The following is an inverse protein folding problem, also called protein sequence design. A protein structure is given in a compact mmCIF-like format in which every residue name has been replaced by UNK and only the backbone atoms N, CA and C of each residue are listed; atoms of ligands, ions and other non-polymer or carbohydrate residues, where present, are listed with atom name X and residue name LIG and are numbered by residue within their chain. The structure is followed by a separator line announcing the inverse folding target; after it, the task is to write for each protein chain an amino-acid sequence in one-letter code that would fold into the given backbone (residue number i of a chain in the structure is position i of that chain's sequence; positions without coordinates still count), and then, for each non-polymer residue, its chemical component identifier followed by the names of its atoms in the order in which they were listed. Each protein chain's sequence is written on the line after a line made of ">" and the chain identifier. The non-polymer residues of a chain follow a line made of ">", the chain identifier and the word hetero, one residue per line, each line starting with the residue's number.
data_IF_601791542435
#
_entry.id   IF_601791542435
#
_cell.length_a   1.000
_cell.length_b   1.000
_cell.length_c   1.000
_cell.angle_alpha   90.00
_cell.angle_beta   90.00
_cell.angle_gamma   90.00
#
_symmetry.space_group_name_H-M   'P 1'
#
loop_
_entity.id
_entity.type
_entity.pdbx_description
1 polymer ?
#
# COMPACT_ATOMS: atom_id res chain seq x y z
N UNK A 1 4.45 1.40 -30.16
CA UNK A 1 3.40 1.32 -29.38
C UNK A 1 4.12 0.46 -28.05
N UNK A 2 4.41 1.40 -27.01
CA UNK A 2 4.96 1.12 -25.79
C UNK A 2 4.25 2.02 -24.69
N UNK A 3 4.01 3.25 -25.14
CA UNK A 3 3.86 4.60 -24.14
C UNK A 3 2.13 4.05 -22.97
N UNK A 4 1.36 3.40 -23.92
CA UNK A 4 -0.07 3.60 -23.27
C UNK A 4 -0.35 2.71 -22.10
N UNK A 5 0.85 1.70 -21.55
CA UNK A 5 0.95 0.93 -20.97
C UNK A 5 1.48 1.49 -19.70
N UNK A 6 2.74 2.26 -19.66
CA UNK A 6 3.10 3.09 -18.50
C UNK A 6 2.50 4.15 -18.21
N UNK A 7 1.56 4.23 -19.18
CA UNK A 7 0.83 5.74 -18.21
C UNK A 7 -0.30 4.99 -17.84
N UNK A 8 -0.79 4.16 -17.61
CA UNK A 8 -2.01 3.90 -17.27
C UNK A 8 -1.75 3.05 -15.82
N UNK A 9 -0.61 2.22 -16.26
CA UNK A 9 0.49 1.69 -14.73
C UNK A 9 0.85 2.53 -13.84
N UNK A 10 1.22 4.03 -14.45
CA UNK A 10 1.76 4.98 -13.74
C UNK A 10 0.60 5.33 -12.74
N UNK A 11 -0.91 5.16 -13.45
CA UNK A 11 -2.17 6.13 -13.32
C UNK A 11 -2.81 5.00 -11.90
N UNK A 12 -2.15 3.39 -12.20
CA UNK A 12 -2.88 2.63 -11.45
C UNK A 12 -2.19 2.45 -10.17
N UNK A 13 -0.85 2.86 -10.14
CA UNK A 13 0.25 2.78 -9.07
C UNK A 13 -0.37 4.04 -8.26
N UNK A 14 -0.38 5.15 -9.05
CA UNK A 14 -0.77 6.05 -8.08
C UNK A 14 -1.81 5.89 -7.20
N UNK A 15 -3.04 5.43 -7.66
CA UNK A 15 -4.31 4.76 -6.52
C UNK A 15 -4.23 4.38 -5.65
N UNK A 16 -2.50 3.55 -5.74
CA UNK A 16 -2.59 2.95 -4.39
C UNK A 16 -2.09 3.47 -3.32
N UNK A 17 -0.91 4.67 -3.83
CA UNK A 17 -0.04 5.26 -3.14
C UNK A 17 -1.25 6.86 -2.55
N UNK A 18 -2.49 7.61 -3.11
CA UNK A 18 -2.82 8.37 -3.35
C UNK A 18 -3.90 7.90 -1.86
N UNK A 19 -4.35 6.19 -1.76
CA UNK A 19 -5.09 6.05 -0.86
C UNK A 19 -4.59 5.15 0.75
N UNK A 20 -3.16 4.77 0.59
CA UNK A 20 -2.64 5.14 1.90
C UNK A 20 -2.33 6.43 2.24
N UNK A 21 -1.55 7.44 1.59
CA UNK A 21 -1.51 8.76 1.59
C UNK A 21 -2.51 9.23 2.70
N UNK A 22 -3.80 9.20 2.04
CA UNK A 22 -5.15 9.98 2.11
C UNK A 22 -5.60 8.93 3.61
N UNK A 23 -5.42 7.63 3.76
CA UNK A 23 -5.46 7.36 5.05
C UNK A 23 -4.44 7.45 5.90
N UNK A 24 -3.21 7.80 5.96
CA UNK A 24 -2.64 7.94 6.77
C UNK A 24 -2.54 9.39 6.93
N UNK A 25 -3.65 10.24 5.92
CA UNK A 25 -4.09 12.00 6.90
C UNK A 25 -5.21 11.72 7.62
N UNK A 26 -6.59 11.42 7.12
CA UNK A 26 -7.56 11.10 8.22
C UNK A 26 -6.99 10.61 8.85
N UNK A 27 -6.62 9.76 9.44
CA UNK A 27 -6.16 9.02 10.71
C UNK A 27 -4.98 9.19 11.40
N UNK A 28 -4.34 10.05 10.91
CA UNK A 28 -3.56 11.31 11.37
C UNK A 28 -2.23 10.08 12.17
N UNK A 29 -1.58 8.86 10.83
CA UNK A 29 -0.87 7.86 10.69
C UNK A 29 0.29 8.60 10.33
N UNK A 30 1.84 7.96 10.84
CA UNK A 30 2.58 8.40 9.84
C UNK A 30 2.60 7.89 8.61
N UNK A 31 3.38 8.77 7.30
CA UNK A 31 3.32 8.10 5.92
C UNK A 31 4.36 6.34 5.87
N UNK A 32 5.14 7.15 6.90
CA UNK A 32 5.98 5.76 6.25
C UNK A 32 5.72 4.74 7.53
N UNK A 33 6.06 3.69 6.25
CA UNK A 33 5.19 2.29 5.88
C UNK A 33 5.52 1.46 7.11
N UNK A 34 5.14 1.47 8.54
CA UNK A 34 6.03 0.44 9.81
C UNK A 34 4.80 -0.48 9.36
N UNK A 35 5.14 -2.06 10.03
CA UNK A 35 4.58 -3.14 10.28
C UNK A 35 3.32 -2.75 10.53
N UNK A 36 2.94 -1.93 11.87
CA UNK A 36 1.68 -1.57 12.54
C UNK A 36 0.72 -0.50 11.44
N UNK A 37 1.79 0.34 10.58
CA UNK A 37 0.86 1.12 9.54
C UNK A 37 0.41 0.37 8.31
N UNK A 38 1.16 -0.32 8.00
CA UNK A 38 0.66 -1.17 7.15
C UNK A 38 -0.39 -2.53 7.10
N UNK A 39 -0.62 -2.89 8.33
CA UNK A 39 -1.48 -4.11 9.03
C UNK A 39 -2.56 -3.01 9.05
N UNK A 40 -2.84 -2.02 9.52
CA UNK A 40 -3.96 -1.36 9.33
C UNK A 40 -4.29 -0.56 8.39
N UNK A 41 -3.73 -0.22 7.06
CA UNK A 41 -4.10 -0.04 6.07
C UNK A 41 -4.82 -1.43 5.25
N UNK A 42 -4.19 -2.12 5.50
CA UNK A 42 -4.43 -3.78 5.15
C UNK A 42 -5.88 -3.85 5.68
N UNK A 43 -6.13 -3.87 6.88
CA UNK A 43 -7.59 -4.24 7.34
C UNK A 43 -8.60 -3.45 6.75
N UNK A 44 -8.17 -2.09 6.86
CA UNK A 44 -8.88 -1.10 6.51
C UNK A 44 -9.52 -1.57 4.70
N UNK A 45 -8.55 -1.72 4.06
CA UNK A 45 -8.84 -1.96 3.00
C UNK A 45 -9.66 -3.11 2.65
N UNK A 46 -8.93 -4.34 3.11
CA UNK A 46 -9.73 -5.19 2.97
C UNK A 46 -11.33 -5.22 3.68
N UNK A 47 -11.44 -4.59 4.57
CA UNK A 47 -13.01 -3.91 5.06
C UNK A 47 -13.98 -3.10 3.81
N UNK A 48 -13.51 -1.50 3.34
CA UNK A 48 -13.91 -0.74 2.64
C UNK A 48 -14.32 -1.72 1.05
N UNK A 49 -12.96 -1.89 0.74
CA UNK A 49 -12.53 -2.25 -0.81
C UNK A 49 -12.65 -3.86 -1.29
N UNK A 50 -12.40 -4.59 -0.45
CA UNK A 50 -12.70 -6.08 -1.02
C UNK A 50 -10.85 -6.43 -1.33
N UNK A 51 -10.19 -5.35 -1.43
CA UNK A 51 -9.43 -5.39 -2.97
C UNK A 51 -8.20 -4.87 -1.92
N UNK A 52 -7.69 -4.94 -1.00
CA UNK A 52 -6.35 -5.48 -0.16
C UNK A 52 -5.07 -5.36 -1.06
N UNK A 53 -5.03 -6.71 -1.45
CA UNK A 53 -4.06 -6.98 -2.14
C UNK A 53 -3.34 -6.36 -3.30
N UNK A 54 -4.71 -5.46 -3.98
CA UNK A 54 -4.47 -4.93 -5.73
C UNK A 54 -3.65 -3.60 -5.12
N UNK A 55 -4.12 -2.90 -3.82
CA UNK A 55 -3.63 -1.83 -3.71
C UNK A 55 -2.04 -1.79 -3.02
N UNK A 56 -1.80 -3.31 -2.69
CA UNK A 56 -0.23 -2.70 -1.69
C UNK A 56 0.78 -3.30 -2.61
N UNK A 57 0.43 -3.91 -4.49
CA UNK A 57 1.35 -4.09 -5.33
C UNK A 57 1.59 -2.59 -5.95
N UNK A 58 0.12 -1.77 -5.66
CA UNK A 58 0.35 -0.53 -6.07
C UNK A 58 1.72 0.86 -4.88
N UNK A 59 1.02 0.28 -3.94
CA UNK A 59 1.63 1.09 -2.81
C UNK A 59 3.48 0.57 -2.87
N UNK A 60 3.81 -1.17 -2.59
CA UNK A 60 5.23 -1.54 -3.22
C UNK A 60 5.95 -0.90 -3.87
N UNK A 61 5.28 -0.53 -5.20
CA UNK A 61 6.51 0.38 -6.01
C UNK A 61 6.77 1.57 -6.28
N UNK A 62 5.69 2.13 -5.15
CA UNK A 62 6.25 3.68 -4.76
C UNK A 62 7.00 3.83 -3.47
N UNK A 63 6.45 3.19 -2.52
CA UNK A 63 6.82 3.39 -1.14
C UNK A 63 8.41 2.77 -1.22
N UNK A 64 8.85 1.45 -1.73
CA UNK A 64 10.04 1.66 -2.10
C UNK A 64 10.90 1.81 -2.61
N UNK A 65 10.52 2.92 -3.47
CA UNK A 65 11.42 3.94 -3.98
C UNK A 65 11.95 4.95 -2.68
N UNK A 66 11.61 4.99 -1.73
CA UNK A 66 11.73 5.86 -0.81
C UNK A 66 11.93 5.45 0.77
N UNK A 67 11.54 4.09 0.75
CA UNK A 67 11.05 3.23 1.90
C UNK A 67 11.71 2.10 1.97
N UNK A 68 13.13 1.94 1.77
CA UNK A 68 13.74 0.27 1.28
C UNK A 68 13.54 -1.04 2.45
N UNK A 69 13.20 -0.89 3.79
CA UNK A 69 12.12 -1.51 5.12
C UNK A 69 11.18 -1.85 4.34
N UNK A 70 10.48 -1.65 3.28
CA UNK A 70 9.11 -1.67 2.57
C UNK A 70 8.53 -3.05 2.95
N UNK A 71 9.56 -3.79 2.18
CA UNK A 71 9.50 -5.47 2.47
C UNK A 71 9.59 -6.14 2.95
N UNK A 72 10.55 -5.55 4.14
CA UNK A 72 10.95 -6.15 5.93
C UNK A 72 9.81 -5.95 5.92
N UNK A 73 9.20 -4.74 6.62
CA UNK A 73 7.98 -4.31 6.85
C UNK A 73 6.60 -5.21 6.44
N UNK A 74 6.52 -5.47 5.40
CA UNK A 74 5.30 -5.97 4.71
C UNK A 74 5.41 -7.63 5.18
N UNK A 75 6.72 -8.10 5.42
CA UNK A 75 6.79 -9.80 5.66
C UNK A 75 6.89 -9.97 7.28
N UNK A 76 6.32 -8.62 7.91
CA UNK A 76 6.29 -9.17 9.14
C UNK A 76 4.97 -9.61 9.30
N UNK A 77 5.04 -10.59 10.56
CA UNK A 77 4.01 -11.65 10.63
C UNK A 77 2.43 -10.80 10.71
N UNK A 78 2.63 -9.72 11.93
CA UNK A 78 1.23 -8.41 12.02
C UNK A 78 0.76 -8.38 10.65
N UNK A 79 1.81 -8.38 9.56
CA UNK A 79 1.01 -7.51 8.09
C UNK A 79 0.62 -9.00 7.60
N UNK A 80 1.38 -10.07 7.64
CA UNK A 80 0.66 -11.21 6.71
C UNK A 80 0.23 -11.37 7.76
N UNK A 81 -0.76 -11.42 8.43
CA UNK A 81 -1.75 -11.79 9.12
C UNK A 81 -2.80 -11.00 8.71
N UNK A 82 -2.78 -10.04 8.65
CA UNK A 82 -3.76 -8.65 8.27
C UNK A 82 -4.07 -9.13 6.34
N UNK A 83 -3.23 -9.61 6.07
CA UNK A 83 -3.18 -10.10 4.32
C UNK A 83 -4.34 -10.89 4.77
N UNK A 84 -4.29 -11.73 5.68
CA UNK A 84 -4.76 -13.35 5.20
C UNK A 84 -6.54 -13.10 5.77
N UNK A 85 -6.42 -12.41 6.61
CA UNK A 85 -7.98 -12.10 7.07
C UNK A 85 -8.17 -12.70 8.26
#
# INVERSE_FOLDING_TARGET
>A
IANAIEKSTKLGYTTGVRSYLRFCHDHGLPIDPTPSTLALYISYTSLHHGSGPKYLTGVRHFLKESFPDFDVNRSHPAVQAAIRG
#
